data_IF_469644902966
#
_entry.id   IF_469644902966
#
_cell.length_a   1.000
_cell.length_b   1.000
_cell.length_c   1.000
_cell.angle_alpha   90.00
_cell.angle_beta   90.00
_cell.angle_gamma   90.00
#
_symmetry.space_group_name_H-M   'P 1'
#
loop_
_entity.id
_entity.type
_entity.pdbx_description
1 polymer ?
#
# COMPACT_ATOMS: atom_id res chain seq x y z
N UNK A 1 -21.54 -20.75 21.63
CA UNK A 1 -22.74 -20.57 21.08
C UNK A 1 -23.85 -19.28 20.44
N UNK A 2 -23.99 -19.25 19.25
CA UNK A 2 -24.41 -18.17 18.57
C UNK A 2 -24.10 -18.39 17.24
N UNK A 3 -25.27 -18.98 16.25
CA UNK A 3 -25.36 -20.16 15.17
C UNK A 3 -25.15 -18.43 14.30
N UNK A 4 -23.92 -18.48 13.32
CA UNK A 4 -24.22 -18.21 11.87
C UNK A 4 -24.73 -18.79 10.94
N UNK A 5 -26.18 -18.86 9.98
CA UNK A 5 -26.56 -18.53 9.20
C UNK A 5 -25.76 -18.03 8.14
N UNK A 6 -25.56 -18.83 7.01
CA UNK A 6 -25.00 -18.01 5.42
C UNK A 6 -25.76 -17.09 4.99
N UNK A 7 -25.82 -15.60 5.13
CA UNK A 7 -26.48 -14.70 4.22
C UNK A 7 -26.05 -14.76 2.99
N UNK A 8 -26.48 -15.03 2.36
CA UNK A 8 -26.51 -14.81 0.57
C UNK A 8 -27.38 -13.20 0.44
N UNK A 9 -25.93 -12.45 0.06
CA UNK A 9 -26.86 -10.76 -0.16
C UNK A 9 -25.27 -10.61 -1.24
N UNK A 10 -25.43 -10.35 -2.36
CA UNK A 10 -24.70 -9.95 -3.43
C UNK A 10 -24.24 -8.55 -2.99
N UNK A 11 -22.76 -8.90 -2.63
CA UNK A 11 -21.81 -7.74 -2.40
C UNK A 11 -21.07 -7.71 -3.88
N UNK A 12 -21.40 -6.02 -3.99
CA UNK A 12 -20.23 -6.11 -5.27
C UNK A 12 -18.69 -5.68 -4.41
N UNK A 13 -17.71 -6.76 -4.76
CA UNK A 13 -16.31 -6.80 -4.81
C UNK A 13 -15.56 -5.32 -5.08
N UNK A 14 -14.72 -4.94 -4.26
CA UNK A 14 -13.60 -3.82 -4.84
C UNK A 14 -12.20 -5.26 -5.71
N UNK A 15 -11.88 -4.74 -6.81
CA UNK A 15 -11.01 -5.75 -7.32
C UNK A 15 -10.04 -5.98 -6.22
N UNK A 16 -9.42 -7.29 -5.91
CA UNK A 16 -8.11 -7.60 -5.28
C UNK A 16 -7.35 -7.49 -6.12
N UNK A 17 -6.37 -6.55 -6.75
CA UNK A 17 -5.17 -6.90 -7.58
C UNK A 17 -4.20 -7.21 -7.00
N UNK A 18 -4.11 -8.47 -6.37
CA UNK A 18 -2.90 -9.18 -5.98
C UNK A 18 -1.98 -10.18 -6.74
N UNK A 19 -1.07 -9.93 -7.49
CA UNK A 19 -1.12 -10.75 -8.21
C UNK A 19 -0.53 -10.33 -10.11
N UNK A 20 -0.03 -9.37 -10.33
CA UNK A 20 0.19 -9.31 -11.67
C UNK A 20 1.64 -8.27 -11.60
N UNK A 21 2.30 -8.43 -10.94
CA UNK A 21 3.82 -8.01 -10.85
C UNK A 21 4.86 -8.95 -11.33
N UNK A 22 5.35 -8.80 -12.73
CA UNK A 22 6.32 -9.62 -13.32
C UNK A 22 6.22 -10.01 -14.94
N UNK A 23 5.05 -9.07 -15.57
CA UNK A 23 5.08 -9.35 -17.23
C UNK A 23 4.86 -8.43 -17.64
N UNK A 24 4.66 -7.35 -17.29
CA UNK A 24 4.18 -5.89 -18.25
C UNK A 24 5.37 -5.10 -18.70
N UNK A 25 6.77 -5.79 -18.21
CA UNK A 25 7.92 -4.87 -19.18
C UNK A 25 8.63 -5.62 -20.77
N UNK A 26 7.78 -6.89 -20.35
CA UNK A 26 8.50 -7.81 -21.66
C UNK A 26 7.15 -8.03 -22.85
N UNK A 27 6.00 -7.80 -22.17
CA UNK A 27 4.83 -7.80 -23.68
C UNK A 27 4.91 -6.60 -24.40
N UNK A 28 5.69 -5.54 -24.14
CA UNK A 28 5.86 -4.49 -25.30
C UNK A 28 7.02 -4.51 -26.23
N UNK A 29 8.36 -5.25 -25.45
CA UNK A 29 9.34 -5.20 -26.07
C UNK A 29 9.11 -6.31 -27.18
N UNK A 30 8.49 -7.75 -26.52
CA UNK A 30 8.00 -9.01 -27.67
C UNK A 30 7.11 -8.33 -28.89
N UNK A 31 6.16 -7.31 -28.21
CA UNK A 31 5.39 -6.45 -29.34
C UNK A 31 6.01 -6.23 -30.10
N UNK A 32 6.91 -5.36 -30.12
CA UNK A 32 7.56 -4.22 -31.20
C UNK A 32 8.64 -5.71 -32.04
N UNK A 33 9.54 -6.37 -31.48
CA UNK A 33 10.20 -7.54 -31.98
C UNK A 33 9.14 -8.28 -32.86
N UNK A 34 8.58 -8.77 -32.17
CA UNK A 34 7.17 -9.94 -33.07
C UNK A 34 6.82 -9.14 -34.23
N UNK A 35 6.28 -7.57 -33.92
CA UNK A 35 6.14 -7.04 -35.66
C UNK A 35 6.88 -6.22 -36.45
N UNK A 36 8.52 -6.26 -35.90
CA UNK A 36 9.77 -6.20 -36.81
C UNK A 36 9.85 -7.50 -38.00
N UNK A 37 9.95 -8.49 -36.60
CA UNK A 37 10.39 -10.04 -37.36
C UNK A 37 9.50 -10.19 -38.27
N UNK A 38 8.02 -9.95 -37.93
CA UNK A 38 6.98 -10.49 -38.81
C UNK A 38 6.93 -9.09 -40.10
N UNK A 39 7.63 -8.31 -39.98
CA UNK A 39 7.41 -7.47 -40.99
C UNK A 39 8.99 -8.25 -42.02
N UNK A 40 9.81 -7.71 -41.01
CA UNK A 40 11.35 -8.76 -42.11
C UNK A 40 10.73 -9.89 -43.07
N UNK A 41 9.88 -11.18 -42.41
CA UNK A 41 8.99 -12.75 -43.02
C UNK A 41 8.66 -11.78 -44.09
N UNK A 42 7.56 -10.90 -44.03
CA UNK A 42 6.71 -10.68 -44.71
C UNK A 42 7.20 -9.62 -46.08
N UNK A 43 8.37 -8.90 -45.37
CA UNK A 43 9.14 -8.47 -46.75
C UNK A 43 10.02 -9.42 -48.14
N UNK A 44 10.65 -10.34 -46.93
CA UNK A 44 11.21 -11.64 -47.49
C UNK A 44 10.15 -12.70 -48.30
N UNK A 45 8.70 -12.73 -47.60
CA UNK A 45 7.74 -13.33 -48.34
C UNK A 45 7.13 -12.44 -49.68
N UNK A 46 7.58 -11.63 -49.83
CA UNK A 46 6.87 -10.38 -51.05
C UNK A 46 7.95 -10.02 -52.03
N UNK A 47 8.94 -10.74 -51.96
CA UNK A 47 10.19 -10.63 -52.87
C UNK A 47 10.22 -11.99 -53.77
N UNK A 48 9.43 -12.82 -53.39
CA UNK A 48 9.25 -14.61 -53.98
C UNK A 48 7.73 -14.57 -55.00
N UNK A 49 6.47 -13.30 -54.80
CA UNK A 49 5.43 -13.46 -55.84
C UNK A 49 5.46 -12.64 -56.96
N UNK A 50 5.41 -12.99 -57.95
CA UNK A 50 5.10 -12.40 -59.03
C UNK A 50 4.17 -11.45 -59.12
N UNK A 51 4.20 -10.12 -59.36
CA UNK A 51 3.42 -9.11 -59.54
C UNK A 51 1.96 -8.94 -59.62
N UNK A 52 1.42 -9.99 -60.66
CA UNK A 52 0.15 -10.18 -60.71
C UNK A 52 -0.72 -10.72 -59.67
N UNK A 53 -0.09 -11.69 -58.99
CA UNK A 53 -0.57 -12.08 -57.83
C UNK A 53 -0.86 -10.99 -56.07
N UNK A 54 0.27 -10.26 -56.55
CA UNK A 54 0.57 -9.23 -55.15
C UNK A 54 -0.73 -8.25 -55.24
N UNK A 55 -0.84 -7.75 -56.63
CA UNK A 55 -1.95 -6.88 -56.57
C UNK A 55 -3.65 -7.37 -55.89
N UNK A 56 -3.72 -8.47 -56.05
CA UNK A 56 -4.54 -8.70 -55.58
C UNK A 56 -4.84 -9.23 -53.70
N UNK A 57 -3.00 -9.62 -53.41
CA UNK A 57 -3.47 -9.90 -52.06
C UNK A 57 -2.99 -8.72 -50.88
N UNK A 58 -2.42 -7.66 -51.77
CA UNK A 58 -2.07 -6.59 -50.67
C UNK A 58 -3.59 -5.56 -50.22
N UNK A 59 -4.56 -5.14 -51.02
CA UNK A 59 -5.43 -4.57 -50.42
C UNK A 59 -6.52 -5.77 -49.03
N UNK A 60 -6.48 -6.52 -49.36
CA UNK A 60 -6.77 -7.49 -48.63
C UNK A 60 -6.32 -7.64 -47.02
N UNK A 61 -4.84 -7.78 -47.09
CA UNK A 61 -3.90 -7.67 -45.99
C UNK A 61 -3.97 -6.25 -45.09
N UNK A 62 -4.13 -5.41 -46.51
CA UNK A 62 -3.77 -3.80 -45.76
C UNK A 62 -5.52 -3.47 -44.77
N UNK A 63 -6.71 -4.11 -45.60
CA UNK A 63 -7.36 -3.91 -45.06
C UNK A 63 -7.88 -4.95 -43.83
N UNK A 64 -7.47 -6.09 -43.72
CA UNK A 64 -7.19 -6.84 -41.87
C UNK A 64 -6.56 -6.30 -41.46
N UNK A 65 -6.03 -5.04 -41.33
CA UNK A 65 -4.56 -4.53 -40.58
C UNK A 65 -5.65 -3.32 -40.06
N UNK A 66 -6.10 -2.99 -41.06
CA UNK A 66 -7.15 -2.22 -40.71
C UNK A 66 -8.29 -2.21 -39.74
N UNK A 67 -9.39 -3.16 -40.11
CA UNK A 67 -9.82 -4.00 -39.20
C UNK A 67 -9.26 -3.94 -38.06
N UNK A 68 -8.53 -4.79 -37.60
CA UNK A 68 -7.82 -5.05 -36.58
C UNK A 68 -7.18 -3.51 -35.70
N UNK A 69 -7.20 -2.35 -36.47
CA UNK A 69 -6.79 -1.51 -35.78
C UNK A 69 -8.33 -0.56 -34.91
N UNK A 70 -8.93 -1.16 -36.07
CA UNK A 70 -10.67 0.00 -35.80
C UNK A 70 -11.15 -1.08 -34.65
N UNK A 71 -10.77 -2.29 -34.48
CA UNK A 71 -11.17 -3.12 -33.17
C UNK A 71 -10.73 -2.70 -31.97
N UNK A 72 -9.74 -2.39 -32.09
CA UNK A 72 -8.59 -2.18 -30.85
C UNK A 72 -9.15 -0.41 -30.43
N UNK A 73 -9.09 0.30 -31.04
CA UNK A 73 -9.37 1.72 -30.91
C UNK A 73 -10.97 1.43 -30.32
N UNK A 74 -12.24 0.73 -30.97
CA UNK A 74 -13.42 0.32 -30.71
C UNK A 74 -13.57 0.03 -29.36
N UNK A 75 -12.45 -1.25 -28.74
CA UNK A 75 -12.05 -1.67 -27.30
C UNK A 75 -11.52 -0.63 -26.45
N UNK A 76 -10.53 0.04 -27.27
CA UNK A 76 -9.96 0.95 -25.98
C UNK A 76 -10.99 2.20 -25.19
N UNK A 77 -12.25 2.52 -26.65
CA UNK A 77 -13.11 3.47 -26.45
C UNK A 77 -13.90 3.32 -25.62
N UNK A 78 -14.39 2.08 -25.52
CA UNK A 78 -15.46 1.28 -24.17
C UNK A 78 -14.82 0.94 -23.15
N UNK A 79 -13.45 0.71 -23.00
CA UNK A 79 -12.51 0.77 -21.56
C UNK A 79 -12.23 2.21 -20.83
N UNK A 80 -12.47 3.31 -22.06
CA UNK A 80 -11.99 4.22 -21.58
C UNK A 80 -13.40 4.94 -20.54
N UNK A 81 -14.70 4.46 -21.76
CA UNK A 81 -15.73 4.60 -20.73
C UNK A 81 -16.46 4.24 -20.18
N UNK A 82 -16.30 3.06 -19.92
CA UNK A 82 -16.09 2.00 -18.53
C UNK A 82 -15.67 2.42 -17.08
N UNK A 83 -14.36 3.10 -17.80
CA UNK A 83 -13.37 3.78 -16.77
C UNK A 83 -13.83 5.15 -16.04
N UNK A 84 -14.35 5.95 -17.07
CA UNK A 84 -14.80 7.15 -16.79
C UNK A 84 -16.41 6.93 -16.00
N UNK A 85 -17.31 6.16 -16.78
CA UNK A 85 -18.33 5.69 -15.19
C UNK A 85 -18.06 5.44 -14.24
N UNK A 86 -17.12 4.26 -14.12
CA UNK A 86 -16.74 4.15 -12.70
C UNK A 86 -15.67 4.99 -11.87
N UNK A 87 -15.09 5.53 -12.53
CA UNK A 87 -14.03 6.95 -11.42
C UNK A 87 -15.76 8.21 -10.94
N UNK A 88 -17.05 8.32 -11.98
CA UNK A 88 -17.81 9.34 -11.69
C UNK A 88 -18.58 8.60 -10.26
N UNK A 89 -18.56 7.26 -10.48
CA UNK A 89 -19.69 6.46 -9.40
C UNK A 89 -18.63 6.41 -8.59
N UNK A 90 -17.41 6.30 -8.67
CA UNK A 90 -16.60 6.29 -7.16
C UNK A 90 -16.29 8.12 -6.63
N UNK A 91 -16.18 8.66 -7.18
CA UNK A 91 -15.85 10.33 -7.05
C UNK A 91 -17.54 10.51 -5.91
N UNK A 92 -18.89 10.11 -6.85
CA UNK A 92 -19.95 10.11 -6.24
C UNK A 92 -20.16 9.72 -4.68
N UNK A 93 -19.87 8.59 -4.33
CA UNK A 93 -19.85 7.48 -3.12
C UNK A 93 -18.48 8.14 -2.19
N UNK A 94 -17.74 8.79 -2.84
CA UNK A 94 -16.41 9.20 -1.70
C UNK A 94 -17.00 10.16 -0.63
N UNK A 95 -16.21 9.97 0.41
CA UNK A 95 -16.30 10.82 1.75
C UNK A 95 -15.20 11.50 1.67
N UNK A 96 -15.19 12.93 1.46
CA UNK A 96 -13.85 13.84 1.26
C UNK A 96 -12.83 13.36 0.50
N UNK A 97 -13.29 12.49 -0.49
CA UNK A 97 -12.31 11.84 -1.51
C UNK A 97 -11.76 10.60 -0.77
N UNK A 98 -12.17 10.05 0.03
CA UNK A 98 -12.07 8.60 0.98
C UNK A 98 -12.43 7.87 0.49
N UNK A 99 -11.98 6.42 0.66
CA UNK A 99 -13.30 5.28 -0.02
C UNK A 99 -13.23 4.37 1.21
N UNK A 100 -14.00 3.30 1.24
CA UNK A 100 -13.86 2.20 1.84
C UNK A 100 -13.81 1.10 1.54
N UNK A 101 -14.35 -0.75 1.51
CA UNK A 101 -14.16 -1.37 1.21
C UNK A 101 -15.01 -2.15 0.49
N UNK A 102 -16.07 -1.68 0.93
CA UNK A 102 -17.49 -2.46 0.08
C UNK A 102 -19.10 -1.43 0.76
N UNK A 103 -20.20 -1.44 -0.29
CA UNK A 103 -20.92 -0.56 0.14
C UNK A 103 -22.08 -1.38 -0.53
N UNK A 104 -23.26 -1.31 0.41
CA UNK A 104 -24.17 -1.95 -0.40
C UNK A 104 -25.09 -1.44 -1.60
N UNK A 105 -25.42 -2.12 -2.15
CA UNK A 105 -26.26 -1.24 -3.82
C UNK A 105 -27.26 -0.29 -3.22
N UNK A 106 -27.63 0.12 -1.78
CA UNK A 106 -28.40 1.38 -1.64
C UNK A 106 -27.70 2.03 -1.11
N UNK A 107 -26.49 2.01 -0.85
CA UNK A 107 -24.98 2.86 -0.15
C UNK A 107 -25.54 3.14 1.05
N UNK A 108 -26.29 2.79 1.88
CA UNK A 108 -26.58 2.63 3.41
C UNK A 108 -26.07 2.27 4.38
N UNK A 109 -24.79 0.60 4.13
CA UNK A 109 -24.35 0.27 4.82
C UNK A 109 -22.87 0.11 4.06
N UNK A 110 -21.50 0.43 4.94
CA UNK A 110 -20.50 0.73 4.45
C UNK A 110 -19.64 0.17 5.25
N UNK A 111 -18.62 -0.13 4.63
CA UNK A 111 -17.23 -1.63 5.86
C UNK A 111 -16.04 -1.01 5.35
N UNK A 112 -15.41 -0.79 5.98
CA UNK A 112 -13.99 -1.73 5.90
C UNK A 112 -13.85 -2.98 6.36
N UNK A 113 -12.60 -3.14 7.28
CA UNK A 113 -12.42 -4.11 8.69
C UNK A 113 -13.57 -4.69 9.22
N UNK A 114 -14.38 -3.29 9.30
CA UNK A 114 -15.79 -3.43 10.34
C UNK A 114 -16.53 -2.63 9.43
N UNK A 115 -17.85 -2.17 10.04
CA UNK A 115 -19.23 -1.48 9.78
C UNK A 115 -18.08 0.33 9.98
N UNK A 116 -18.08 0.65 9.11
CA UNK A 116 -18.26 2.18 8.75
C UNK A 116 -19.28 3.30 9.28
N UNK A 117 -19.52 4.58 9.59
CA UNK A 117 -20.14 5.45 9.45
C UNK A 117 -19.73 6.40 8.49
N UNK A 118 -21.09 6.86 8.00
CA UNK A 118 -20.79 8.09 6.83
C UNK A 118 -19.60 9.03 6.80
N UNK A 119 -19.06 9.21 7.95
CA UNK A 119 -17.96 10.51 7.83
C UNK A 119 -16.61 9.73 8.28
N UNK A 120 -16.88 8.24 7.65
CA UNK A 120 -15.54 7.46 7.65
C UNK A 120 -14.96 6.89 6.38
N UNK A 121 -13.49 6.65 5.93
CA UNK A 121 -12.74 6.61 4.98
C UNK A 121 -12.10 5.40 6.07
N UNK A 122 -11.41 4.13 5.00
CA UNK A 122 -10.13 3.27 5.60
C UNK A 122 -9.05 3.49 4.82
N UNK A 123 -8.01 3.65 5.63
CA UNK A 123 -6.47 3.63 5.13
C UNK A 123 -5.70 2.53 4.77
N UNK A 124 -6.53 1.63 5.55
CA UNK A 124 -6.09 0.16 5.56
C UNK A 124 -6.46 -0.21 4.00
N UNK A 125 -5.35 -0.55 3.54
CA UNK A 125 -5.87 -1.51 1.93
C UNK A 125 -6.67 -2.92 2.00
N UNK A 126 -7.65 -2.52 1.42
CA UNK A 126 -7.89 -1.91 -0.42
C UNK A 126 -8.63 -1.12 -0.16
N UNK A 127 -8.89 0.01 0.95
CA UNK A 127 -9.04 1.63 1.12
C UNK A 127 -8.46 2.57 0.01
N UNK A 128 -8.76 3.64 1.26
CA UNK A 128 -8.59 4.85 -0.19
C UNK A 128 -7.18 4.79 -0.38
N UNK A 129 -5.59 4.61 -0.12
CA UNK A 129 -4.33 4.70 -0.67
C UNK A 129 -4.56 3.57 -2.15
N UNK A 130 -5.65 2.69 -1.67
CA UNK A 130 -5.60 2.08 -3.23
C UNK A 130 -6.57 2.37 -4.25
N UNK A 131 -7.38 3.01 -3.99
CA UNK A 131 -8.17 3.60 -4.89
C UNK A 131 -7.51 5.00 -5.40
N UNK A 132 -6.69 5.48 -4.72
CA UNK A 132 -6.19 6.91 -5.35
C UNK A 132 -4.60 5.88 -6.04
N UNK A 133 -4.09 4.59 -5.88
CA UNK A 133 -3.55 4.20 -6.79
C UNK A 133 -4.17 3.73 -8.24
N UNK A 134 -5.04 3.62 -8.23
CA UNK A 134 -5.86 3.17 -9.36
C UNK A 134 -6.29 4.67 -10.21
N UNK A 135 -7.01 5.09 -9.56
CA UNK A 135 -6.96 6.38 -10.81
C UNK A 135 -5.61 7.55 -10.64
N UNK A 136 -4.35 7.57 -10.31
CA UNK A 136 -3.26 7.49 -10.45
C UNK A 136 -2.52 6.68 -11.80
N UNK A 137 -2.67 5.37 -12.02
CA UNK A 137 -2.83 4.65 -13.09
C UNK A 137 -3.58 4.78 -14.10
N UNK A 138 -5.05 5.05 -13.64
CA UNK A 138 -5.72 5.81 -15.24
C UNK A 138 -5.17 7.09 -15.69
N UNK A 139 -4.53 8.06 -14.90
CA UNK A 139 -3.78 8.81 -15.33
C UNK A 139 -2.58 8.56 -16.23
N UNK A 140 -2.09 7.81 -15.42
CA UNK A 140 -0.83 7.12 -16.05
C UNK A 140 -0.93 6.57 -17.74
N UNK A 141 -2.29 6.07 -17.72
CA UNK A 141 -2.45 4.90 -19.22
C UNK A 141 -3.08 6.31 -20.16
N UNK A 142 -3.85 7.23 -19.81
CA UNK A 142 -5.22 7.83 -20.59
C UNK A 142 -4.23 9.26 -20.70
N UNK A 143 -3.49 9.81 -19.79
CA UNK A 143 -3.17 11.51 -19.33
C UNK A 143 -4.48 12.32 -19.25
N UNK A 144 -5.37 11.48 -18.94
CA UNK A 144 -6.71 12.31 -18.87
C UNK A 144 -7.07 13.21 -17.36
N UNK A 145 -6.61 14.46 -16.72
CA UNK A 145 -6.67 15.07 -15.29
C UNK A 145 -7.17 14.80 -14.62
N UNK A 146 -8.97 14.32 -15.50
CA UNK A 146 -10.12 14.02 -14.14
C UNK A 146 -9.23 12.74 -13.25
N UNK A 147 -8.52 11.79 -13.90
CA UNK A 147 -8.05 10.85 -13.18
C UNK A 147 -7.08 11.34 -11.81
N UNK A 148 -5.98 12.51 -12.22
CA UNK A 148 -5.22 13.14 -11.60
C UNK A 148 -5.68 13.69 -10.40
N UNK A 149 -7.06 14.54 -11.03
CA UNK A 149 -7.75 15.25 -9.91
C UNK A 149 -8.83 13.75 -8.87
N UNK A 150 -8.87 12.88 -9.36
CA UNK A 150 -9.74 12.05 -8.51
C UNK A 150 -8.50 11.26 -7.51
N UNK A 151 -7.01 11.44 -7.88
CA UNK A 151 -6.39 11.18 -6.71
C UNK A 151 -5.82 11.88 -5.77
N UNK A 152 -5.78 13.06 -6.63
CA UNK A 152 -5.11 14.47 -5.42
C UNK A 152 -6.71 14.34 -4.40
N UNK A 153 -7.74 13.97 -4.88
CA UNK A 153 -8.77 14.30 -3.44
C UNK A 153 -8.63 13.00 -2.77
N UNK A 154 -8.17 11.98 -2.83
CA UNK A 154 -8.22 10.85 -2.08
C UNK A 154 -6.90 10.84 -1.01
N UNK A 155 -5.92 11.52 -1.61
CA UNK A 155 -4.97 12.62 -1.28
C UNK A 155 -4.89 13.66 0.20
N UNK A 156 -5.97 14.40 -0.45
CA UNK A 156 -6.57 14.99 0.22
C UNK A 156 -7.36 14.75 1.96
N UNK A 157 -7.77 13.59 1.63
CA UNK A 157 -8.24 12.50 2.81
C UNK A 157 -7.12 12.21 4.07
N UNK A 158 -6.29 11.57 3.16
CA UNK A 158 -4.96 11.00 3.73
C UNK A 158 -4.41 12.59 4.57
N UNK A 159 -3.69 13.61 3.65
CA UNK A 159 -3.68 14.84 4.49
C UNK A 159 -3.76 14.98 5.78
N UNK A 160 -5.11 15.29 5.27
CA UNK A 160 -6.49 15.48 6.66
C UNK A 160 -6.13 14.42 7.90
N UNK A 161 -5.91 13.10 7.66
CA UNK A 161 -6.46 12.35 8.72
C UNK A 161 -4.59 11.91 9.26
N UNK A 162 -3.15 12.70 8.92
CA UNK A 162 -2.06 12.09 9.15
C UNK A 162 -2.13 12.57 10.50
N UNK A 163 -1.57 11.47 11.31
CA UNK A 163 -0.89 12.45 12.82
C UNK A 163 -0.21 12.62 12.90
N UNK A 164 0.11 13.18 14.19
CA UNK A 164 1.64 14.09 14.28
C UNK A 164 2.67 13.01 14.90
N UNK A 165 2.74 11.71 15.14
CA UNK A 165 3.87 10.87 14.95
C UNK A 165 4.19 10.30 13.60
N UNK A 166 3.13 11.08 12.54
CA UNK A 166 4.28 10.54 11.27
C UNK A 166 2.80 9.86 10.25
N UNK A 167 2.28 8.80 10.73
CA UNK A 167 1.59 7.86 9.90
C UNK A 167 0.08 8.24 9.99
N UNK A 168 -0.99 7.20 9.60
CA UNK A 168 -2.34 6.97 9.78
C UNK A 168 -2.62 5.82 11.09
N UNK A 169 -3.82 6.16 11.32
CA UNK A 169 -4.59 4.75 11.81
C UNK A 169 -5.62 3.76 10.43
N UNK A 170 -5.96 2.84 10.95
CA UNK A 170 -6.57 2.12 9.82
C UNK A 170 -7.54 2.85 8.93
N UNK A 171 -8.15 3.76 9.76
CA UNK A 171 -9.13 4.91 9.12
C UNK A 171 -9.29 6.29 9.60
N UNK A 172 -9.73 6.99 9.20
CA UNK A 172 -10.23 8.47 9.28
C UNK A 172 -11.26 8.98 9.29
N UNK A 173 -11.63 9.45 10.33
CA UNK A 173 -12.87 9.98 10.66
C UNK A 173 -13.20 11.29 10.40
N UNK A 174 -13.40 11.91 10.04
CA UNK A 174 -14.53 13.39 9.74
C UNK A 174 -14.88 14.17 10.71
N UNK A 175 -15.61 13.43 11.62
CA UNK A 175 -16.00 13.97 12.31
C UNK A 175 -15.51 14.92 13.67
N UNK A 176 -15.75 15.46 15.08
CA UNK A 176 -15.07 16.51 15.44
C UNK A 176 -14.95 15.77 16.79
N UNK A 177 -15.35 14.40 16.71
CA UNK A 177 -15.27 13.51 17.78
C UNK A 177 -14.20 13.14 17.88
N UNK A 178 -13.74 12.31 16.76
CA UNK A 178 -12.41 11.61 16.04
C UNK A 178 -11.36 13.07 16.36
N UNK A 179 -11.92 14.16 16.07
CA UNK A 179 -10.78 15.28 15.63
C UNK A 179 -10.16 15.83 17.27
N UNK A 180 -11.04 15.62 18.75
CA UNK A 180 -10.71 15.60 19.53
C UNK A 180 -10.28 14.45 20.37
N UNK A 181 -10.17 12.99 19.95
CA UNK A 181 -9.29 12.00 20.33
C UNK A 181 -8.08 11.69 19.59
N UNK A 182 -7.62 12.51 18.35
CA UNK A 182 -6.26 12.24 17.41
C UNK A 182 -5.64 13.40 17.89
N UNK A 183 -4.43 13.46 17.83
CA UNK A 183 -3.40 14.31 17.90
C UNK A 183 -2.65 14.67 16.40
N UNK A 184 -3.36 15.17 15.49
CA UNK A 184 -3.19 15.46 14.32
C UNK A 184 -2.01 16.09 13.96
N UNK A 185 -1.02 16.42 12.54
CA UNK A 185 0.03 16.66 11.75
C UNK A 185 -0.51 18.24 11.77
N UNK A 186 -1.92 18.54 11.51
CA UNK A 186 -2.21 19.83 11.54
C UNK A 186 -2.38 20.47 12.92
N UNK A 187 -2.51 19.76 13.65
CA UNK A 187 -3.09 20.95 15.54
C UNK A 187 -1.57 20.48 16.08
N UNK A 188 -0.29 20.62 15.15
CA UNK A 188 1.14 20.63 15.84
C UNK A 188 1.32 21.93 15.86
N UNK A 189 1.89 22.25 17.17
CA UNK A 189 2.22 23.90 17.60
C UNK A 189 0.58 24.47 17.77
N UNK A 190 -0.19 24.04 18.33
CA UNK A 190 -1.46 24.26 17.95
C UNK A 190 -1.97 24.45 19.33
N UNK A 191 -1.68 23.03 20.36
CA UNK A 191 -2.34 22.80 21.49
C UNK A 191 -1.06 22.91 22.33
N UNK A 192 -1.16 23.07 23.67
CA UNK A 192 -0.64 23.09 24.91
C UNK A 192 -0.30 21.46 24.90
N UNK A 193 1.04 21.21 25.88
CA UNK A 193 1.27 19.75 26.61
C UNK A 193 0.11 19.11 27.01
N UNK A 194 -0.78 19.88 28.17
CA UNK A 194 -1.64 19.35 28.60
C UNK A 194 -3.02 18.71 27.58
N UNK A 195 -2.95 19.65 26.53
CA UNK A 195 -4.55 19.58 25.71
C UNK A 195 -3.46 18.09 24.93
N UNK A 196 -2.56 17.83 24.41
CA UNK A 196 -1.52 17.01 24.30
C UNK A 196 -1.93 15.23 24.12
N UNK A 197 -1.70 15.92 25.78
CA UNK A 197 -1.62 14.52 26.68
C UNK A 197 -3.14 14.06 26.65
N UNK A 198 -4.15 14.18 25.88
CA UNK A 198 -5.48 13.38 26.41
C UNK A 198 -5.89 12.99 24.74
N UNK A 199 -4.90 13.39 23.60
CA UNK A 199 -4.95 12.91 22.26
C UNK A 199 -3.94 11.67 22.34
N UNK A 200 -4.60 10.95 21.20
CA UNK A 200 -4.14 9.45 20.35
C UNK A 200 -2.90 9.74 19.63
N UNK A 201 -2.24 9.42 19.48
CA UNK A 201 -0.90 9.89 18.53
C UNK A 201 -0.38 8.09 18.16
N UNK A 202 -1.05 7.42 17.59
CA UNK A 202 -0.98 5.91 17.24
C UNK A 202 -0.83 6.00 16.02
N UNK A 203 0.35 6.11 14.98
CA UNK A 203 0.68 5.59 13.79
C UNK A 203 0.56 3.87 13.69
N UNK A 204 -0.21 3.20 12.82
CA UNK A 204 -0.24 2.01 12.30
C UNK A 204 0.30 1.16 11.39
N UNK A 205 1.53 0.45 11.73
CA UNK A 205 1.87 -0.17 10.48
C UNK A 205 1.64 -1.57 10.58
N UNK A 206 0.69 -2.26 10.96
CA UNK A 206 -0.69 -3.27 10.78
C UNK A 206 -1.00 -3.17 9.13
N UNK A 207 -0.88 -4.48 8.89
CA UNK A 207 -1.85 -4.95 7.33
C UNK A 207 -1.48 -3.35 6.30
N UNK A 208 -0.64 -2.79 7.00
CA UNK A 208 0.15 -2.43 5.57
C UNK A 208 -0.37 -0.75 4.97
N UNK A 209 -0.97 -0.41 6.51
CA UNK A 209 -1.79 1.09 6.71
C UNK A 209 -0.93 2.11 6.53
N UNK A 210 -0.30 2.10 7.45
CA UNK A 210 0.49 3.68 6.77
C UNK A 210 1.29 3.68 6.17
N UNK A 211 2.37 2.68 5.34
CA UNK A 211 3.39 1.95 4.30
C UNK A 211 2.05 2.64 2.82
N UNK A 212 1.28 1.44 2.98
CA UNK A 212 0.88 1.82 1.31
C UNK A 212 0.00 3.11 1.26
N UNK A 213 -0.50 4.21 2.05
CA UNK A 213 -0.38 5.46 2.23
C UNK A 213 0.82 6.22 1.38
N UNK A 214 1.94 6.01 2.38
CA UNK A 214 2.73 6.36 2.06
C UNK A 214 3.32 6.22 -0.10
N UNK A 215 3.18 4.59 0.01
CA UNK A 215 3.79 4.26 -1.48
C UNK A 215 2.52 5.43 -2.32
N UNK A 216 1.53 5.28 -2.10
CA UNK A 216 0.64 6.24 -2.87
C UNK A 216 0.81 7.22 -2.91
N UNK A 217 0.83 8.30 -2.15
CA UNK A 217 1.30 9.68 -2.04
C UNK A 217 2.56 9.54 -2.61
N UNK A 218 3.65 9.01 -2.37
CA UNK A 218 4.90 8.81 -3.25
C UNK A 218 4.53 9.13 -4.59
N UNK A 219 3.72 7.70 -4.95
CA UNK A 219 3.59 7.94 -6.34
C UNK A 219 3.35 8.97 -6.91
N UNK A 220 2.00 9.76 -6.56
CA UNK A 220 1.39 10.77 -6.81
C UNK A 220 2.24 11.99 -6.66
N UNK A 221 3.04 12.08 -5.55
CA UNK A 221 4.26 13.37 -5.89
C UNK A 221 5.34 13.34 -7.13
N UNK A 222 5.54 11.83 -7.59
CA UNK A 222 6.41 11.82 -8.27
C UNK A 222 5.60 12.20 -10.01
N UNK A 223 4.79 11.74 -9.83
CA UNK A 223 3.75 12.38 -10.90
C UNK A 223 3.11 13.83 -11.21
N UNK A 224 3.24 14.28 -10.16
CA UNK A 224 3.14 15.69 -10.18
C UNK A 224 4.60 16.65 -10.32
N UNK A 225 5.31 16.43 -9.96
CA UNK A 225 6.42 16.68 -9.74
C UNK A 225 6.68 17.86 -9.36
N UNK A 226 6.86 18.85 -9.90
CA UNK A 226 6.95 20.19 -9.04
C UNK A 226 5.55 20.68 -8.46
N UNK A 227 5.53 20.59 -7.41
CA UNK A 227 4.34 21.45 -6.78
C UNK A 227 4.06 22.39 -7.63
N UNK A 228 2.69 22.67 -8.12
CA UNK A 228 2.31 23.91 -8.44
C UNK A 228 1.29 24.96 -7.99
N UNK A 229 0.60 24.21 -6.89
CA UNK A 229 -0.30 24.71 -5.91
C UNK A 229 -0.16 24.51 -4.50
N UNK A 230 -0.96 25.07 -3.94
CA UNK A 230 -1.15 24.94 -2.72
C UNK A 230 -1.32 23.55 -1.86
N UNK A 231 -2.20 23.08 -2.43
CA UNK A 231 -2.98 21.22 -2.25
C UNK A 231 -1.51 20.37 -2.91
N UNK A 232 -0.96 20.83 -3.79
CA UNK A 232 0.41 20.02 -4.37
C UNK A 232 1.55 20.07 -3.13
N UNK A 233 1.53 21.38 -2.48
CA UNK A 233 2.73 21.46 -1.54
C UNK A 233 1.97 20.63 -0.43
N UNK A 234 1.08 20.67 0.50
CA UNK A 234 0.65 20.03 1.21
C UNK A 234 0.78 18.32 1.07
N UNK A 235 0.77 17.58 -0.02
CA UNK A 235 0.66 16.46 -0.56
C UNK A 235 1.95 16.29 -0.22
N UNK A 236 2.87 16.75 -1.01
CA UNK A 236 4.18 16.72 -1.09
C UNK A 236 4.81 16.51 0.67
N UNK A 237 4.27 18.17 1.43
CA UNK A 237 4.54 17.76 2.97
C UNK A 237 4.11 16.45 3.65
N UNK A 238 2.92 15.83 3.52
CA UNK A 238 2.36 15.09 4.10
C UNK A 238 3.15 13.71 3.94
N UNK A 239 3.56 13.60 2.44
CA UNK A 239 4.27 12.44 1.71
C UNK A 239 6.01 12.60 3.11
N UNK A 240 6.92 13.82 2.62
CA UNK A 240 7.96 13.91 3.52
C UNK A 240 7.73 13.51 4.92
N UNK A 241 6.96 14.39 5.78
CA UNK A 241 6.11 14.33 7.03
C UNK A 241 5.98 12.47 7.59
N UNK A 242 5.08 12.02 7.01
CA UNK A 242 5.18 10.40 7.04
C UNK A 242 6.71 9.37 6.60
N UNK A 243 7.28 9.60 5.69
CA UNK A 243 8.56 9.24 5.54
C UNK A 243 9.49 9.44 6.72
N UNK A 244 9.62 10.34 7.20
CA UNK A 244 9.84 10.63 8.43
C UNK A 244 9.74 9.94 9.43
N UNK A 245 8.15 9.81 10.09
CA UNK A 245 7.43 9.25 10.80
C UNK A 245 8.16 7.96 10.54
N UNK A 246 8.29 7.07 9.43
CA UNK A 246 8.71 6.23 9.08
C UNK A 246 9.86 5.92 9.88
N UNK A 247 10.99 6.15 9.92
CA UNK A 247 12.45 6.43 9.66
C UNK A 247 12.50 7.02 11.46
N UNK A 248 11.40 7.59 12.10
CA UNK A 248 11.23 8.04 13.68
C UNK A 248 11.33 6.52 14.34
N UNK A 249 10.35 5.83 13.53
CA UNK A 249 9.53 4.89 14.34
C UNK A 249 10.84 3.50 14.29
N UNK A 250 11.63 3.67 13.50
CA UNK A 250 12.32 2.65 13.83
C UNK A 250 13.24 2.26 14.68
N UNK A 251 13.35 1.09 15.25
CA UNK A 251 13.72 0.95 16.64
C UNK A 251 15.32 0.83 16.58
N UNK A 252 16.50 1.27 17.26
CA UNK A 252 18.08 1.62 17.38
C UNK A 252 18.45 0.05 16.84
N UNK A 253 17.55 -1.26 16.97
CA UNK A 253 18.11 -2.69 16.57
C UNK A 253 17.65 -2.77 15.32
N UNK A 254 16.96 -1.81 14.49
CA UNK A 254 16.64 -1.79 13.05
C UNK A 254 15.09 -2.32 13.14
N UNK A 255 14.22 -3.06 13.92
CA UNK A 255 12.95 -3.10 14.18
C UNK A 255 12.56 -1.95 14.03
N UNK A 256 10.77 -3.02 13.56
CA UNK A 256 9.35 -1.54 13.93
C UNK A 256 8.22 -1.79 14.53
N UNK A 257 7.75 -1.30 15.40
CA UNK A 257 6.55 -1.55 15.95
C UNK A 257 5.43 -1.82 15.03
N UNK A 258 4.15 -2.45 15.61
CA UNK A 258 2.47 -2.74 15.27
C UNK A 258 2.15 -1.21 14.97
N UNK A 259 2.55 -0.65 16.07
CA UNK A 259 1.92 0.29 16.33
C UNK A 259 3.20 1.80 17.10
N UNK A 260 3.14 3.10 16.81
CA UNK A 260 4.06 3.99 16.92
C UNK A 260 3.50 5.55 17.29
N UNK A 261 3.78 5.75 18.65
CA UNK A 261 3.31 6.60 18.81
C UNK A 261 4.19 8.09 19.12
N UNK A 262 4.93 8.30 18.40
CA UNK A 262 5.72 9.83 18.04
C UNK A 262 7.20 9.96 19.34
N UNK A 263 7.50 9.32 20.16
CA UNK A 263 7.98 8.98 21.12
C UNK A 263 9.77 8.28 20.64
N UNK A 264 10.81 9.47 20.63
CA UNK A 264 12.12 8.64 20.74
C UNK A 264 12.60 7.55 22.07
N UNK A 265 12.74 6.43 21.09
CA UNK A 265 13.33 5.45 21.92
C UNK A 265 14.62 5.89 23.06
N UNK A 266 14.86 4.98 23.79
CA UNK A 266 15.98 4.68 24.87
C UNK A 266 16.84 3.37 23.86
N UNK A 267 17.93 3.65 23.68
CA UNK A 267 18.75 2.47 23.10
C UNK A 267 19.09 1.47 23.95
N UNK A 268 19.15 2.07 24.86
CA UNK A 268 19.21 0.95 26.01
C UNK A 268 18.61 -0.30 26.03
N UNK A 269 17.15 0.39 25.94
CA UNK A 269 15.89 -0.65 26.19
C UNK A 269 15.82 -1.41 24.62
N UNK A 270 16.63 -1.21 23.56
CA UNK A 270 16.65 -2.20 22.14
C UNK A 270 17.96 -2.61 21.89
N UNK A 271 18.40 -3.39 22.94
CA UNK A 271 19.58 -3.86 22.43
C UNK A 271 19.81 -4.64 21.12
N UNK A 272 20.97 -4.41 20.46
CA UNK A 272 21.63 -5.32 19.33
C UNK A 272 21.88 -6.83 19.93
N UNK A 273 20.94 -7.70 19.83
CA UNK A 273 20.86 -9.36 20.44
C UNK A 273 20.24 -9.98 19.84
N UNK A 274 21.03 -11.44 19.64
CA UNK A 274 20.15 -12.50 18.88
C UNK A 274 18.73 -12.78 19.62
N UNK A 275 17.45 -13.31 18.63
CA UNK A 275 16.05 -13.91 19.07
C UNK A 275 16.98 -15.44 19.79
N UNK A 276 16.01 -15.55 20.75
CA UNK A 276 16.66 -16.60 21.93
C UNK A 276 15.00 -17.22 22.58
N UNK A 277 15.22 -18.52 22.76
CA UNK A 277 13.90 -19.38 23.28
C UNK A 277 14.23 -19.45 24.63
N UNK A 278 13.28 -18.86 25.70
CA UNK A 278 13.39 -19.19 26.98
C UNK A 278 13.30 -20.80 27.49
N UNK A 279 14.54 -21.58 28.53
CA UNK A 279 13.76 -22.97 28.88
C UNK A 279 12.63 -23.51 29.63
N UNK A 280 11.64 -22.67 29.56
CA UNK A 280 10.33 -22.54 30.28
C UNK A 280 9.51 -21.33 29.84
N UNK A 281 8.20 -21.69 29.13
CA UNK A 281 7.43 -20.89 28.41
C UNK A 281 6.01 -20.88 29.64
N UNK A 282 5.14 -20.05 29.82
CA UNK A 282 4.33 -19.80 30.41
C UNK A 282 2.77 -20.11 29.46
N UNK A 283 2.23 -21.21 29.67
CA UNK A 283 0.88 -21.46 28.73
C UNK A 283 0.04 -20.44 29.09
N UNK A 284 0.42 -19.31 30.34
CA UNK A 284 -1.20 -18.95 30.60
C UNK A 284 -1.10 -17.31 29.74
N UNK A 285 -1.59 -17.07 29.48
CA UNK A 285 -1.90 -15.61 28.47
C UNK A 285 -1.87 -14.67 29.26
N UNK A 286 -1.14 -13.83 29.16
CA UNK A 286 -0.36 -12.24 29.92
C UNK A 286 -0.63 -11.19 28.96
N UNK A 287 -1.43 -10.23 28.93
CA UNK A 287 -1.64 -9.32 28.13
C UNK A 287 -0.71 -8.11 28.30
N UNK A 288 0.59 -7.71 27.37
CA UNK A 288 1.30 -7.25 27.12
C UNK A 288 1.25 -5.87 26.21
N UNK A 289 1.56 -5.25 26.18
CA UNK A 289 1.22 -4.13 25.35
C UNK A 289 1.96 -4.21 23.55
N UNK A 290 1.49 -5.51 23.31
CA UNK A 290 2.43 -6.12 22.37
C UNK A 290 2.90 -5.39 20.86
N UNK A 291 1.41 -4.32 20.54
CA UNK A 291 1.40 -2.80 19.68
C UNK A 291 2.90 -2.66 19.36
N UNK A 292 3.84 -2.17 20.71
CA UNK A 292 5.03 -1.78 20.66
C UNK A 292 5.99 -3.17 20.18
N UNK A 293 6.10 -3.99 20.62
CA UNK A 293 7.03 -5.20 20.21
C UNK A 293 7.06 -4.97 18.96
N UNK A 294 8.70 -5.98 18.58
CA UNK A 294 8.84 -5.61 17.37
C UNK A 294 8.22 -6.80 15.88
N UNK A 295 7.42 -6.08 15.54
CA UNK A 295 6.13 -6.87 14.49
C UNK A 295 7.12 -7.73 13.20
N UNK A 296 7.01 -8.71 13.01
CA UNK A 296 6.61 -9.23 11.73
C UNK A 296 5.48 -9.64 11.19
N UNK A 297 4.52 -10.06 12.47
CA UNK A 297 2.77 -10.22 11.98
C UNK A 297 2.20 -9.24 10.80
N UNK A 298 1.17 -9.56 9.49
CA UNK A 298 0.75 -9.36 9.09
C UNK A 298 1.94 -8.00 7.69
N UNK A 299 3.26 -8.64 8.08
CA UNK A 299 4.54 -8.62 6.79
C UNK A 299 4.52 -6.56 7.28
N UNK A 300 4.35 -6.60 8.69
CA UNK A 300 4.11 -5.25 9.36
C UNK A 300 5.79 -4.42 9.16
N UNK A 301 6.80 -5.20 9.37
CA UNK A 301 8.64 -4.66 9.26
C UNK A 301 8.50 -5.05 7.34
N UNK A 302 8.63 -6.23 7.17
CA UNK A 302 8.82 -6.43 5.29
C UNK A 302 8.19 -5.04 4.70
N UNK A 303 7.17 -4.46 4.88
CA UNK A 303 6.07 -3.48 4.21
C UNK A 303 6.59 -2.17 4.81
N UNK A 304 7.20 -1.88 6.04
CA UNK A 304 8.40 -1.07 6.25
C UNK A 304 9.53 -1.12 4.85
N UNK A 305 10.45 -1.93 5.45
CA UNK A 305 11.28 -2.37 4.67
C UNK A 305 11.35 -1.91 2.65
N UNK A 306 10.18 -2.57 2.57
CA UNK A 306 9.89 -2.33 0.94
C UNK A 306 9.50 -0.74 0.86
N UNK A 307 8.76 -0.27 1.37
CA UNK A 307 8.11 1.28 1.18
C UNK A 307 9.68 1.70 1.42
N UNK A 308 10.63 1.79 2.37
CA UNK A 308 11.86 2.60 2.39
C UNK A 308 12.52 2.09 1.04
N UNK A 309 12.68 0.81 0.79
CA UNK A 309 13.24 1.02 -0.63
C UNK A 309 12.61 1.59 -2.35
N UNK A 310 11.39 1.99 -2.22
CA UNK A 310 10.79 2.52 -3.30
C UNK A 310 10.98 3.88 -3.24
N UNK A 311 11.10 4.55 -1.87
CA UNK A 311 11.23 5.85 -1.42
C UNK A 311 12.92 5.91 -2.23
N UNK A 312 13.77 5.11 -1.52
CA UNK A 312 15.23 5.13 -2.29
C UNK A 312 15.37 5.36 -3.91
N UNK A 313 14.73 4.19 -4.12
CA UNK A 313 14.85 4.61 -6.18
C UNK A 313 14.16 5.62 -6.30
N UNK A 314 13.47 6.21 -5.63
CA UNK A 314 12.63 7.18 -6.20
C UNK A 314 13.16 8.44 -6.08
N UNK A 315 13.26 8.96 -4.75
CA UNK A 315 14.61 9.97 -4.56
C UNK A 315 15.65 9.66 -4.18
N UNK A 316 16.69 8.72 -4.11
CA UNK A 316 17.96 8.50 -3.95
C UNK A 316 18.62 8.92 -2.98
N UNK A 317 17.53 8.99 -1.78
CA UNK A 317 18.11 9.73 -0.25
C UNK A 317 18.49 8.88 0.13
N UNK A 318 19.84 8.60 0.84
CA UNK A 318 20.37 7.31 1.37
C UNK A 318 20.02 6.96 2.33
N UNK A 319 19.41 7.64 3.16
CA UNK A 319 19.49 7.30 5.03
C UNK A 319 18.00 6.27 4.89
N UNK A 320 17.28 6.62 3.74
CA UNK A 320 15.95 5.24 3.45
C UNK A 320 16.31 3.92 2.85
N UNK A 321 18.07 3.67 2.15
CA UNK A 321 18.68 2.83 1.71
C UNK A 321 19.28 1.97 3.45
N UNK A 322 19.68 2.85 4.09
CA UNK A 322 20.34 2.81 5.09
C UNK A 322 19.25 1.86 6.23
N UNK A 323 18.19 2.57 6.04
CA UNK A 323 17.05 1.95 7.39
C UNK A 323 16.62 0.93 6.43
N UNK A 324 16.41 0.62 5.28
CA UNK A 324 15.77 -0.19 4.84
C UNK A 324 17.06 -1.78 5.27
N UNK A 325 18.22 -1.61 5.10
CA UNK A 325 19.30 -2.73 5.39
C UNK A 325 19.25 -2.76 6.99
N UNK A 326 19.01 -1.97 8.00
CA UNK A 326 19.14 -2.46 9.34
C UNK A 326 17.81 -2.82 9.38
N UNK A 327 16.72 -2.72 8.98
CA UNK A 327 15.51 -3.73 8.75
C UNK A 327 16.10 -5.46 8.38
N UNK A 328 16.79 -5.36 7.17
CA UNK A 328 16.98 -6.79 6.81
C UNK A 328 18.09 -7.47 7.88
N UNK A 329 19.17 -6.40 8.83
CA UNK A 329 20.00 -7.13 9.67
C UNK A 329 19.08 -7.24 10.96
N UNK A 330 18.23 -6.95 11.03
CA UNK A 330 16.81 -7.18 12.02
C UNK A 330 16.73 -8.95 12.21
N UNK A 331 15.94 -8.82 10.50
CA UNK A 331 15.18 -9.84 10.12
C UNK A 331 16.55 -11.21 10.56
N UNK A 332 18.31 -10.98 10.15
CA UNK A 332 18.40 -11.84 10.57
C UNK A 332 18.97 -12.01 11.78
N UNK A 333 19.25 -11.19 12.59
CA UNK A 333 19.51 -11.05 14.30
C UNK A 333 18.23 -11.96 14.74
N UNK A 334 16.72 -11.84 13.93
CA UNK A 334 15.60 -12.12 14.64
C UNK A 334 15.32 -13.70 14.17
N UNK A 335 16.17 -14.36 13.84
CA UNK A 335 16.04 -16.12 13.40
C UNK A 335 16.42 -16.24 14.67
N UNK A 336 15.08 -17.53 15.16
CA UNK A 336 15.20 -18.62 16.30
C UNK A 336 16.34 -19.30 15.80
N UNK A 337 17.22 -19.34 16.81
CA UNK A 337 17.93 -20.85 17.16
C UNK A 337 17.38 -22.00 16.70
N UNK A 338 18.63 -22.77 16.09
CA UNK A 338 18.14 -24.59 16.18
C UNK A 338 17.30 -24.77 17.10
N UNK A 339 16.15 -26.18 16.41
CA UNK A 339 16.53 -27.04 15.73
C UNK A 339 15.23 -26.45 14.56
N UNK A 340 14.99 -25.29 14.65
CA UNK A 340 14.02 -24.54 13.79
C UNK A 340 14.64 -22.86 13.45
N UNK A 341 15.03 -22.57 13.05
CA UNK A 341 15.55 -21.45 12.45
C UNK A 341 14.99 -20.84 11.91
N UNK A 342 13.62 -20.15 11.81
CA UNK A 342 12.55 -19.52 11.73
C UNK A 342 12.22 -18.25 12.30
N UNK A 343 11.13 -17.73 12.02
CA UNK A 343 10.66 -16.52 13.00
C UNK A 343 9.71 -16.53 13.40
N UNK A 344 9.17 -15.97 14.95
CA UNK A 344 8.26 -15.68 15.21
C UNK A 344 7.09 -14.65 14.67
N UNK A 345 6.10 -14.27 15.35
CA UNK A 345 5.19 -13.51 14.49
C UNK A 345 6.09 -11.54 15.22
N UNK A 346 6.15 -11.99 16.36
CA UNK A 346 6.80 -10.79 16.90
C UNK A 346 7.92 -10.96 18.35
N UNK A 347 8.47 -10.22 18.41
CA UNK A 347 9.32 -10.59 19.84
C UNK A 347 9.32 -9.55 20.40
N UNK A 348 9.39 -9.41 21.84
CA UNK A 348 9.76 -8.48 22.87
C UNK A 348 10.70 -7.66 22.83
N UNK A 349 11.11 -6.65 23.63
CA UNK A 349 12.66 -6.14 24.07
C UNK A 349 13.61 -6.77 24.47
N UNK A 350 13.12 -7.80 24.93
CA UNK A 350 14.92 -8.69 25.01
C UNK A 350 14.71 -9.92 24.19
N UNK A 351 14.04 -9.64 22.75
CA UNK A 351 14.17 -10.94 22.14
C UNK A 351 13.92 -12.13 22.28
N UNK A 352 12.80 -12.38 22.98
CA UNK A 352 12.26 -13.63 22.68
C UNK A 352 10.85 -13.13 22.04
N UNK A 353 10.25 -14.66 21.45
CA UNK A 353 8.92 -14.35 20.77
C UNK A 353 7.89 -14.35 21.87
N UNK A 354 6.95 -13.63 21.81
CA UNK A 354 5.58 -12.83 22.48
C UNK A 354 4.57 -13.39 22.02
N UNK A 355 3.65 -12.94 23.16
CA UNK A 355 2.25 -13.31 23.07
C UNK A 355 1.81 -11.79 22.41
N UNK A 356 0.80 -11.81 21.09
CA UNK A 356 -0.05 -10.93 20.90
C UNK A 356 -1.41 -11.11 21.18
N UNK A 357 -2.17 -11.39 20.37
CA UNK A 357 -3.74 -11.41 20.99
C UNK A 357 -3.61 -13.25 21.60
N UNK A 358 -4.88 -13.19 22.64
CA UNK A 358 -4.77 -14.39 23.21
C UNK A 358 -4.70 -15.77 22.80
N UNK A 359 -5.00 -15.84 21.66
CA UNK A 359 -4.64 -16.82 20.55
C UNK A 359 -3.85 -16.92 19.87
N UNK A 360 -2.86 -15.65 19.65
CA UNK A 360 -1.70 -16.10 19.18
C UNK A 360 -0.57 -15.52 20.02
N UNK A 361 0.12 -16.79 20.63
CA UNK A 361 1.26 -17.55 21.14
C UNK A 361 2.59 -17.68 21.06
N UNK A 362 3.57 -17.29 21.96
CA UNK A 362 5.16 -17.25 21.19
C UNK A 362 5.28 -18.73 20.89
N UNK A 363 5.34 -18.33 19.42
CA UNK A 363 5.55 -19.31 18.76
C UNK A 363 6.09 -19.17 17.29
N UNK A 364 7.10 -20.06 16.92
CA UNK A 364 7.97 -20.44 15.43
C UNK A 364 6.43 -19.71 14.07
N UNK A 365 6.60 -19.49 13.71
CA UNK A 365 5.26 -18.78 12.66
C UNK A 365 5.98 -19.31 11.21
N UNK A 366 5.07 -20.49 10.27
CA UNK A 366 5.75 -20.33 9.08
C UNK A 366 4.87 -19.46 8.06
N UNK A 367 4.14 -18.73 8.28
CA UNK A 367 3.32 -17.82 7.78
C UNK A 367 4.34 -16.60 7.55
N UNK A 368 4.64 -15.84 8.47
CA UNK A 368 5.61 -14.67 8.47
C UNK A 368 6.79 -15.04 7.82
N UNK A 369 7.23 -16.69 7.96
CA UNK A 369 8.81 -16.66 8.37
C UNK A 369 8.85 -16.63 6.52
N UNK A 370 8.07 -17.38 5.70
CA UNK A 370 7.57 -17.14 4.02
C UNK A 370 7.91 -15.53 3.86
N UNK A 371 7.42 -14.80 4.29
CA UNK A 371 7.24 -12.79 4.01
C UNK A 371 8.76 -12.95 4.26
N UNK A 372 9.31 -13.25 5.40
CA UNK A 372 10.95 -12.70 6.14
C UNK A 372 11.65 -13.46 4.93
N UNK A 373 11.88 -14.39 4.24
CA UNK A 373 12.67 -15.16 3.00
C UNK A 373 12.63 -14.57 2.19
N UNK A 374 11.18 -13.84 1.35
CA UNK A 374 11.46 -13.12 0.34
C UNK A 374 11.77 -11.88 0.44
N UNK A 375 12.10 -11.41 1.76
CA UNK A 375 12.10 -9.81 1.94
C UNK A 375 13.41 -9.69 2.32
N UNK A 376 14.70 -10.00 2.30
CA UNK A 376 15.90 -11.15 2.43
C UNK A 376 16.25 -11.14 1.17
#
# INVERSE_FOLDING_TARGET
MGNREPLKAGFAVVPHLAGARGYALLSYGHFLIFQISFHRKIIRFYKCLGGRKMRKIAPLAILLLMVGQLHADMLAQEAKAALDKATEFLQSISTHGGYLWRYSEDLKERWGEGKAGETQIWVQPPGTPSLGMVFLRAYEVTGDKKYLEAAKEAADALVWGQLESGGWTYYIDFSTRWRRRWYRRADKGKLSSKEISRHRNWTCFDDNTTQSALRFLMALVQTIGRPQDERDRRILDAMEYGLQGLLRAQYPNGAWPQEYDGRRYDPKKHPLKRAWIPKGWSRVYVKHPYRLFYTFNDNAISDCIMTLLDAYRRFGRLEYLEAAKRGGDFIIMAQLPEPQPVWAQQYDFDMKPAWARKFEPPAACSAESAGLIRTL
#
